data_IF_436387434279
#
_entry.id   IF_436387434279
#
_cell.length_a   1.000
_cell.length_b   1.000
_cell.length_c   1.000
_cell.angle_alpha   90.00
_cell.angle_beta   90.00
_cell.angle_gamma   90.00
#
_symmetry.space_group_name_H-M   'P 1'
#
loop_
_entity.id
_entity.type
_entity.pdbx_description
1 polymer ?
#
# COMPACT_ATOMS: atom_id res chain seq x y z
N UNK A 1 7.47 8.20 -14.14
CA UNK A 1 8.27 7.08 -12.94
C UNK A 1 9.29 6.75 -13.96
N UNK A 2 9.55 5.80 -14.94
CA UNK A 2 10.21 5.17 -15.28
C UNK A 2 11.54 6.36 -15.62
N UNK A 3 11.15 7.30 -16.28
CA UNK A 3 12.31 8.25 -16.35
C UNK A 3 13.20 8.91 -15.91
N UNK A 4 12.03 9.89 -14.60
CA UNK A 4 13.04 9.61 -13.61
C UNK A 4 13.81 8.86 -12.40
N UNK A 5 13.43 7.12 -12.69
CA UNK A 5 13.88 6.24 -11.96
C UNK A 5 15.53 6.19 -13.15
N UNK A 6 15.60 6.08 -14.25
CA UNK A 6 16.77 5.81 -15.34
C UNK A 6 17.60 7.26 -14.56
N UNK A 7 17.16 8.52 -14.00
CA UNK A 7 17.87 9.26 -14.40
C UNK A 7 18.26 9.66 -13.25
N UNK A 8 18.01 9.25 -11.98
CA UNK A 8 18.60 9.75 -10.54
C UNK A 8 18.88 8.00 -9.68
N UNK A 9 18.55 7.11 -10.70
CA UNK A 9 19.46 5.52 -9.81
C UNK A 9 20.26 4.44 -11.42
N UNK A 10 20.55 5.18 -12.08
CA UNK A 10 20.61 4.38 -13.29
C UNK A 10 22.42 3.20 -12.30
N UNK A 11 22.28 2.27 -12.91
CA UNK A 11 22.58 1.36 -12.72
C UNK A 11 22.91 0.51 -13.69
N UNK A 12 24.27 -0.33 -14.37
CA UNK A 12 24.54 -1.31 -15.37
C UNK A 12 24.39 -2.55 -15.33
N UNK A 13 23.63 -3.19 -13.99
CA UNK A 13 22.72 -4.00 -13.47
C UNK A 13 21.25 -3.62 -13.62
N UNK A 14 20.52 -2.46 -13.92
CA UNK A 14 19.51 -2.66 -14.03
C UNK A 14 18.45 -1.88 -15.26
N UNK A 15 17.73 -2.15 -15.99
CA UNK A 15 17.23 -2.09 -17.16
C UNK A 15 15.76 -1.47 -16.72
N UNK A 16 15.56 -0.32 -17.52
CA UNK A 16 14.18 0.61 -17.26
C UNK A 16 13.51 0.57 -18.20
N UNK A 17 12.19 -0.28 -18.02
CA UNK A 17 11.19 -0.76 -18.84
C UNK A 17 9.93 -1.00 -18.69
N UNK A 18 8.82 -0.31 -19.68
CA UNK A 18 7.23 -0.43 -19.11
C UNK A 18 6.59 -2.13 -19.92
N UNK A 19 6.15 -2.23 -18.78
CA UNK A 19 5.27 -3.44 -18.54
C UNK A 19 3.69 -3.41 -18.11
N UNK A 20 2.71 -3.45 -18.51
CA UNK A 20 1.44 -3.37 -18.32
C UNK A 20 0.94 -5.31 -17.76
N UNK A 21 0.88 -5.47 -16.79
CA UNK A 21 0.79 -6.71 -16.35
C UNK A 21 -0.82 -7.72 -16.64
N UNK A 22 -1.45 -6.63 -17.35
CA UNK A 22 -2.43 -7.04 -17.13
C UNK A 22 -2.97 -7.17 -18.36
N UNK A 23 -2.03 -7.34 -19.15
CA UNK A 23 -1.83 -7.76 -21.22
C UNK A 23 -1.35 -8.52 -21.25
N UNK A 24 -1.46 -8.71 -22.51
CA UNK A 24 -0.11 -9.82 -22.73
C UNK A 24 1.27 -9.79 -22.49
N UNK A 25 2.03 -10.58 -21.97
CA UNK A 25 3.22 -10.28 -21.59
C UNK A 25 4.70 -11.19 -22.75
N UNK A 26 4.02 -12.13 -23.74
CA UNK A 26 4.83 -12.76 -24.71
C UNK A 26 5.93 -11.80 -25.40
N UNK A 27 5.29 -10.41 -25.92
CA UNK A 27 6.86 -9.73 -26.16
C UNK A 27 7.36 -9.01 -25.39
N UNK A 28 7.32 -8.72 -24.05
CA UNK A 28 7.87 -8.43 -22.74
C UNK A 28 9.19 -10.05 -22.41
N UNK A 29 8.59 -11.17 -22.56
CA UNK A 29 9.30 -12.33 -22.47
C UNK A 29 10.29 -12.55 -23.73
N UNK A 30 10.00 -12.43 -24.70
CA UNK A 30 10.76 -12.49 -25.68
C UNK A 30 12.03 -11.61 -25.84
N UNK A 31 11.79 -10.36 -25.47
CA UNK A 31 12.41 -9.09 -25.38
C UNK A 31 13.32 -9.35 -24.05
N UNK A 32 12.99 -9.68 -22.93
CA UNK A 32 14.14 -9.80 -21.98
C UNK A 32 14.69 -11.60 -21.73
N UNK A 33 13.81 -12.74 -21.81
CA UNK A 33 13.77 -13.72 -21.41
C UNK A 33 13.16 -13.79 -20.38
N UNK A 34 13.26 -15.07 -19.33
CA UNK A 34 12.61 -15.24 -18.34
C UNK A 34 13.11 -15.09 -16.95
N UNK A 35 12.53 -14.25 -15.85
CA UNK A 35 13.06 -14.47 -14.73
C UNK A 35 13.32 -15.15 -14.06
N UNK A 36 14.27 -15.16 -12.98
CA UNK A 36 14.34 -16.14 -11.64
C UNK A 36 13.66 -15.50 -10.64
N UNK A 37 13.34 -14.69 -10.22
CA UNK A 37 12.62 -13.61 -9.39
C UNK A 37 11.97 -12.67 -10.09
N UNK A 38 10.39 -12.51 -9.60
CA UNK A 38 9.56 -11.54 -10.09
C UNK A 38 9.43 -10.65 -8.42
N UNK A 39 9.00 -9.92 -8.47
CA UNK A 39 8.87 -8.75 -7.26
C UNK A 39 7.53 -7.57 -7.98
N UNK A 40 6.65 -7.91 -7.17
CA UNK A 40 5.67 -7.04 -7.13
C UNK A 40 5.20 -6.61 -6.25
N UNK A 41 5.26 -5.28 -5.64
CA UNK A 41 4.69 -4.39 -4.84
C UNK A 41 3.56 -2.95 -4.80
N UNK A 42 2.68 -3.43 -4.01
CA UNK A 42 1.41 -2.58 -4.24
C UNK A 42 0.86 -2.32 -5.76
N UNK A 43 1.25 -3.33 -6.51
CA UNK A 43 0.54 -3.04 -8.03
C UNK A 43 -0.63 -3.85 -8.36
N UNK A 44 -0.23 -4.84 -7.58
CA UNK A 44 -1.35 -6.23 -8.22
C UNK A 44 -2.85 -5.66 -7.86
N UNK A 45 -3.23 -4.75 -6.75
CA UNK A 45 -4.80 -4.29 -6.19
C UNK A 45 -5.41 -3.47 -7.56
N UNK A 46 -4.58 -2.76 -8.59
CA UNK A 46 -4.89 -2.29 -10.00
C UNK A 46 -5.78 -3.16 -10.54
N UNK A 47 -5.13 -4.31 -11.25
CA UNK A 47 -6.01 -5.25 -11.24
C UNK A 47 -7.09 -5.45 -11.63
N UNK A 48 -7.60 -5.39 -12.89
CA UNK A 48 -8.86 -5.67 -13.04
C UNK A 48 -9.56 -7.23 -13.03
N UNK A 49 -8.38 -8.44 -13.18
CA UNK A 49 -8.49 -9.55 -13.89
C UNK A 49 -6.94 -10.03 -12.88
N UNK A 50 -7.27 -10.42 -11.61
CA UNK A 50 -6.03 -10.89 -10.69
C UNK A 50 -5.43 -12.12 -11.12
N UNK A 51 -6.87 -13.34 -11.72
CA UNK A 51 -6.02 -14.40 -12.20
C UNK A 51 -5.35 -14.39 -13.76
N UNK A 52 -5.74 -13.51 -14.69
CA UNK A 52 -4.80 -13.52 -15.69
C UNK A 52 -3.49 -12.83 -15.18
N UNK A 53 -3.51 -11.35 -14.47
CA UNK A 53 -2.33 -10.97 -14.47
C UNK A 53 -1.40 -11.91 -13.68
N UNK A 54 -1.29 -13.03 -12.26
CA UNK A 54 -0.82 -14.18 -12.13
C UNK A 54 -0.25 -15.28 -12.85
N UNK A 55 -1.29 -15.75 -14.08
CA UNK A 55 -0.63 -16.16 -15.07
C UNK A 55 -0.05 -15.62 -16.12
N UNK A 56 -0.06 -14.16 -16.12
CA UNK A 56 1.25 -13.57 -17.01
C UNK A 56 2.70 -13.01 -16.03
N UNK A 57 2.56 -13.35 -14.51
CA UNK A 57 3.20 -12.88 -13.72
C UNK A 57 4.10 -14.43 -13.74
N UNK A 58 3.10 -15.90 -13.63
CA UNK A 58 4.13 -17.21 -14.05
C UNK A 58 4.30 -17.40 -15.42
N UNK A 59 4.26 -16.57 -16.58
CA UNK A 59 4.84 -16.85 -17.86
C UNK A 59 6.00 -15.99 -18.06
N UNK A 60 5.91 -14.95 -17.10
CA UNK A 60 7.36 -14.22 -17.15
C UNK A 60 8.34 -14.88 -16.10
N UNK A 61 7.98 -16.13 -15.38
CA UNK A 61 9.48 -17.47 -14.76
C UNK A 61 9.77 -18.10 -15.65
N UNK A 62 10.91 -17.87 -15.07
CA UNK A 62 11.56 -19.34 -15.92
C UNK A 62 11.29 -20.58 -15.13
N UNK A 63 11.25 -21.94 -15.39
CA UNK A 63 10.87 -23.26 -14.66
C UNK A 63 12.09 -23.06 -13.27
N UNK A 64 11.08 -23.51 -11.87
CA UNK A 64 11.65 -23.00 -10.83
C UNK A 64 12.04 -21.64 -10.30
N UNK A 65 11.01 -20.90 -11.13
CA UNK A 65 11.27 -19.47 -11.05
C UNK A 65 10.27 -18.96 -9.66
N UNK A 66 10.47 -17.71 -8.78
CA UNK A 66 9.99 -17.28 -7.72
C UNK A 66 9.45 -16.27 -7.56
N UNK A 67 8.67 -16.33 -7.30
CA UNK A 67 7.77 -14.26 -7.20
C UNK A 67 7.37 -14.45 -5.69
N UNK A 68 7.37 -12.84 -5.21
CA UNK A 68 7.18 -12.13 -3.82
C UNK A 68 6.00 -11.14 -4.39
N UNK A 69 5.27 -11.65 -3.75
CA UNK A 69 3.79 -10.56 -3.95
C UNK A 69 3.18 -10.03 -3.11
N UNK A 70 2.96 -8.60 -2.46
CA UNK A 70 2.48 -7.67 -2.17
C UNK A 70 1.72 -7.16 -2.62
N UNK A 71 0.43 -6.49 -2.17
CA UNK A 71 -0.62 -5.95 -2.74
C UNK A 71 -1.65 -6.00 -1.30
N UNK A 72 -2.89 -4.83 -1.75
CA UNK A 72 -3.81 -4.75 -0.75
C UNK A 72 -4.82 -4.97 -1.40
N UNK A 73 -5.15 -6.61 -0.52
CA UNK A 73 -6.97 -7.02 -1.13
C UNK A 73 -8.17 -6.40 -0.67
N UNK A 74 -7.87 -5.59 0.23
CA UNK A 74 -8.57 -4.77 1.23
C UNK A 74 -8.24 -3.48 1.65
N UNK A 75 -8.69 -2.10 0.97
CA UNK A 75 -8.13 -0.76 1.63
C UNK A 75 -9.34 0.11 2.16
N UNK A 76 -9.08 0.75 3.18
CA UNK A 76 -10.50 2.62 2.96
C UNK A 76 -10.21 3.04 2.00
N UNK A 77 -9.14 2.84 0.97
CA UNK A 77 -8.98 3.89 0.38
C UNK A 77 -10.00 3.32 -1.41
N UNK A 78 -10.09 2.41 -1.42
CA UNK A 78 -10.94 2.04 -2.29
C UNK A 78 -12.90 1.74 -1.95
N UNK A 79 -12.79 2.02 -0.43
CA UNK A 79 -14.32 2.69 -0.43
C UNK A 79 -14.36 3.68 -0.12
N UNK A 80 -13.68 4.36 -0.29
CA UNK A 80 -13.54 5.93 -0.66
C UNK A 80 -13.98 6.29 -2.25
N UNK A 81 -13.13 5.34 -3.10
CA UNK A 81 -13.38 5.68 -4.48
C UNK A 81 -15.13 4.98 -5.18
N UNK A 82 -15.64 3.99 -3.91
CA UNK A 82 -17.21 3.63 -3.96
C UNK A 82 -17.39 4.64 -3.39
N UNK A 83 -17.65 5.47 -2.09
CA UNK A 83 -18.05 7.04 -2.15
C UNK A 83 -17.96 8.29 -2.99
N UNK A 84 -17.13 8.64 -3.24
CA UNK A 84 -16.35 9.62 -4.28
C UNK A 84 -17.47 9.10 -5.57
N UNK A 85 -17.15 8.20 -6.30
CA UNK A 85 -17.95 8.12 -7.35
C UNK A 85 -18.98 8.31 -7.51
N UNK A 86 -20.21 8.16 -6.36
CA UNK A 86 -21.64 8.67 -6.02
C UNK A 86 -21.71 10.40 -5.68
N UNK A 87 -20.64 10.95 -5.08
CA UNK A 87 -20.81 12.25 -4.84
C UNK A 87 -20.50 13.46 -6.15
N UNK A 88 -21.30 14.38 -6.39
CA UNK A 88 -20.99 15.64 -7.09
C UNK A 88 -19.54 16.32 -6.66
N UNK A 89 -18.83 17.12 -7.30
CA UNK A 89 -18.74 16.89 -8.44
C UNK A 89 -18.16 15.60 -9.45
N UNK A 90 -18.00 14.71 -8.33
CA UNK A 90 -16.82 14.02 -8.72
C UNK A 90 -17.54 11.93 -9.37
N UNK A 91 -18.74 12.64 -9.48
CA UNK A 91 -19.37 11.21 -10.23
C UNK A 91 -19.52 11.66 -11.56
N UNK A 92 -19.32 12.44 -12.39
CA UNK A 92 -18.34 12.00 -13.93
C UNK A 92 -17.04 10.97 -14.08
N UNK A 93 -16.74 10.81 -13.00
CA UNK A 93 -15.33 10.34 -13.02
C UNK A 93 -15.79 8.80 -12.42
N UNK A 94 -16.99 8.38 -12.06
CA UNK A 94 -17.39 6.99 -11.44
C UNK A 94 -16.61 5.66 -11.97
N UNK A 95 -16.49 5.78 -13.29
CA UNK A 95 -15.90 4.53 -14.25
C UNK A 95 -14.56 4.13 -13.88
N UNK A 96 -14.24 5.40 -13.63
CA UNK A 96 -12.25 5.80 -13.42
C UNK A 96 -11.94 5.01 -11.68
N UNK A 97 -12.83 6.02 -10.99
CA UNK A 97 -12.95 5.96 -9.74
C UNK A 97 -13.12 4.06 -9.38
N UNK A 98 -14.67 3.32 -9.68
CA UNK A 98 -14.61 2.08 -9.57
C UNK A 98 -13.77 0.61 -10.32
N UNK A 99 -13.25 1.46 -11.55
CA UNK A 99 -12.35 0.84 -12.24
C UNK A 99 -11.13 0.77 -11.06
N UNK A 100 -10.46 1.58 -10.47
CA UNK A 100 -9.67 1.20 -9.48
C UNK A 100 -10.03 0.75 -7.77
N UNK A 101 -11.37 -0.25 -7.87
CA UNK A 101 -11.72 -1.11 -6.75
C UNK A 101 -11.53 -2.39 -7.27
N UNK A 102 -10.68 -2.74 -6.57
CA UNK A 102 -10.20 -4.79 -6.94
C UNK A 102 -11.61 -5.53 -6.26
N UNK A 103 -11.59 -6.88 -7.02
CA UNK A 103 -12.99 -7.45 -6.87
C UNK A 103 -12.86 -7.89 -5.41
N UNK A 104 -11.93 -7.95 -5.02
CA UNK A 104 -11.59 -8.67 -3.33
C UNK A 104 -11.70 -7.92 -2.84
N UNK A 105 -12.22 -6.53 -2.57
CA UNK A 105 -12.40 -5.46 -1.41
C UNK A 105 -13.42 -5.85 -0.82
N UNK A 106 -14.57 -6.43 -1.74
CA UNK A 106 -16.25 -6.31 -1.04
C UNK A 106 -16.31 -7.87 -0.19
N UNK A 107 -14.92 -8.73 -0.62
CA UNK A 107 -14.70 -10.16 0.47
C UNK A 107 -14.08 -9.38 1.94
N UNK A 108 -15.09 -9.28 2.53
CA UNK A 108 -14.99 -8.95 4.27
C UNK A 108 -14.20 -9.37 5.08
N UNK A 109 -14.42 -11.04 4.95
CA UNK A 109 -13.50 -11.37 5.68
C UNK A 109 -12.15 -12.16 5.37
N UNK A 110 -11.20 -12.39 6.22
CA UNK A 110 -9.79 -12.70 6.24
C UNK A 110 -10.04 -14.14 5.70
N UNK A 111 -11.12 -15.27 5.46
CA UNK A 111 -11.12 -16.64 5.27
C UNK A 111 -11.50 -16.04 3.91
N UNK A 112 -12.33 -15.75 3.36
CA UNK A 112 -13.29 -15.45 2.03
C UNK A 112 -11.84 -15.04 0.86
N UNK A 113 -11.17 -14.35 1.26
CA UNK A 113 -9.91 -13.14 0.71
C UNK A 113 -8.86 -14.32 0.59
N UNK A 114 -8.30 -15.27 1.56
CA UNK A 114 -7.51 -16.39 1.51
C UNK A 114 -7.98 -17.14 0.34
N UNK A 115 -9.40 -17.89 0.29
CA UNK A 115 -9.96 -18.58 -0.85
C UNK A 115 -9.59 -17.80 -1.41
N UNK A 116 -10.01 -17.04 -2.09
CA UNK A 116 -9.76 -16.14 -3.19
C UNK A 116 -8.39 -16.12 -4.00
N UNK A 117 -7.59 -15.88 -3.21
CA UNK A 117 -5.96 -15.62 -3.43
C UNK A 117 -5.76 -16.96 -3.80
N UNK A 118 -6.08 -17.94 -2.77
CA UNK A 118 -5.97 -19.35 -3.23
C UNK A 118 -6.14 -19.90 -4.48
N UNK A 119 -7.63 -19.62 -5.01
CA UNK A 119 -8.36 -19.89 -6.03
C UNK A 119 -7.13 -19.21 -7.29
N UNK A 120 -6.94 -18.30 -6.93
CA UNK A 120 -6.42 -17.29 -8.41
C UNK A 120 -4.97 -17.63 -8.45
N UNK A 121 -4.47 -18.24 -7.08
CA UNK A 121 -2.59 -18.46 -7.67
C UNK A 121 -2.79 -19.74 -8.15
N UNK A 122 -3.75 -20.67 -7.22
CA UNK A 122 -4.10 -22.07 -8.45
C UNK A 122 -4.21 -22.14 -9.97
N UNK A 123 -5.13 -20.70 -10.30
CA UNK A 123 -5.45 -21.34 -11.54
C UNK A 123 -4.33 -20.27 -12.38
N UNK A 124 -3.31 -19.95 -12.43
CA UNK A 124 -2.26 -19.52 -12.51
C UNK A 124 -1.19 -20.65 -12.59
N UNK A 125 -1.40 -21.83 -11.88
CA UNK A 125 -0.31 -23.01 -11.81
C UNK A 125 0.74 -22.39 -10.83
N UNK A 126 0.81 -21.39 -9.76
CA UNK A 126 1.57 -20.71 -8.84
C UNK A 126 1.53 -21.28 -7.59
N UNK A 127 2.86 -22.32 -7.38
CA UNK A 127 2.33 -22.81 -6.13
C UNK A 127 3.35 -22.02 -4.65
N UNK A 128 2.17 -21.50 -3.91
CA UNK A 128 2.46 -20.60 -2.64
C UNK A 128 3.48 -21.28 -1.40
N UNK A 129 4.65 -20.61 -1.77
CA UNK A 129 5.42 -21.14 -0.27
C UNK A 129 5.07 -20.66 0.40
N UNK A 130 4.24 -19.33 0.99
CA UNK A 130 4.05 -18.74 2.16
C UNK A 130 2.65 -18.18 1.22
N UNK A 131 1.90 -17.83 1.82
CA UNK A 131 0.29 -16.82 1.57
C UNK A 131 -0.22 -16.51 2.61
N UNK A 132 0.06 -15.25 3.28
CA UNK A 132 -0.67 -14.44 4.71
C UNK A 132 -1.20 -13.49 3.98
N UNK A 133 -2.76 -13.27 4.61
CA UNK A 133 -3.81 -12.48 4.25
C UNK A 133 -3.29 -11.52 5.65
N UNK A 134 -2.67 -10.54 5.68
CA UNK A 134 -2.24 -9.94 7.13
C UNK A 134 -3.71 -8.71 7.05
N UNK A 135 -3.89 -8.87 8.16
CA UNK A 135 -5.24 -7.56 8.62
C UNK A 135 -4.62 -6.44 9.43
N UNK A 136 -4.59 -5.32 9.45
CA UNK A 136 -4.06 -3.95 9.42
C UNK A 136 -5.21 -3.36 10.38
N UNK A 137 -5.64 -3.45 11.76
CA UNK A 137 -6.95 -2.51 12.10
C UNK A 137 -6.75 -1.27 11.83
N UNK A 138 -5.73 -0.91 11.46
CA UNK A 138 -5.76 0.83 11.33
C UNK A 138 -6.15 1.18 9.82
N UNK A 139 -5.66 0.42 8.82
CA UNK A 139 -5.88 0.49 7.24
C UNK A 139 -7.21 -0.19 6.96
N UNK A 140 -8.13 -0.97 7.55
CA UNK A 140 -9.44 -1.37 7.74
C UNK A 140 -10.12 -0.05 8.05
N UNK A 141 -11.51 0.48 7.22
CA UNK A 141 -12.66 0.96 7.72
C UNK A 141 -13.19 0.37 8.47
N UNK A 142 -13.61 0.77 9.68
CA UNK A 142 -14.60 0.65 10.60
C UNK A 142 -15.66 1.55 10.03
N UNK A 143 -16.99 0.44 9.57
CA UNK A 143 -18.36 1.16 9.56
C UNK A 143 -19.16 1.35 11.10
N UNK A 144 -18.70 1.41 12.24
CA UNK A 144 -19.18 1.31 13.38
C UNK A 144 -18.85 2.56 14.16
N UNK A 145 -18.21 3.18 13.83
CA UNK A 145 -17.58 4.46 14.30
C UNK A 145 -18.61 5.63 13.66
N UNK A 146 -19.57 5.12 14.63
CA UNK A 146 -20.75 6.23 14.09
C UNK A 146 -21.95 6.36 15.55
N UNK A 147 -21.61 6.00 16.44
CA UNK A 147 -21.93 6.23 17.53
C UNK A 147 -21.53 5.86 18.96
N UNK A 148 -19.95 6.37 19.15
CA UNK A 148 -19.56 6.40 20.80
C UNK A 148 -18.64 7.67 21.31
N UNK A 149 -19.00 8.67 19.89
CA UNK A 149 -18.39 9.61 20.51
C UNK A 149 -19.31 10.36 21.15
N UNK A 150 -20.37 10.56 21.59
CA UNK A 150 -21.10 10.93 22.46
C UNK A 150 -20.91 11.19 23.54
N UNK A 151 -20.28 10.28 24.34
CA UNK A 151 -20.05 9.93 25.86
C UNK A 151 -18.86 10.36 26.26
N UNK A 152 -17.88 11.02 25.45
CA UNK A 152 -16.89 11.61 25.98
C UNK A 152 -16.71 13.32 25.88
N UNK A 153 -17.56 13.82 25.44
CA UNK A 153 -18.01 14.99 25.81
C UNK A 153 -18.21 15.90 26.78
N UNK A 154 -18.89 14.93 27.96
CA UNK A 154 -19.52 15.32 29.39
C UNK A 154 -19.06 15.65 30.23
N UNK A 155 -17.49 14.84 30.09
CA UNK A 155 -16.54 15.53 31.49
C UNK A 155 -15.36 16.24 31.26
N UNK A 156 -15.79 17.14 30.99
CA UNK A 156 -14.88 18.30 31.23
C UNK A 156 -15.68 20.05 30.96
N UNK A 157 -16.35 20.48 32.29
CA UNK A 157 -16.16 21.68 32.41
C UNK A 157 -16.16 22.23 33.56
N UNK A 158 -14.89 23.30 33.53
CA UNK A 158 -14.42 23.58 34.86
C UNK A 158 -15.00 24.43 35.14
N UNK A 159 -15.24 24.50 36.71
CA UNK A 159 -16.20 25.56 37.13
C UNK A 159 -16.24 27.28 36.60
N UNK A 160 -17.38 27.78 36.27
CA UNK A 160 -17.44 29.66 35.68
C UNK A 160 -17.35 29.93 37.12
N UNK A 161 -15.51 30.42 36.90
CA UNK A 161 -15.14 31.40 37.95
C UNK A 161 -15.08 32.56 36.93
N UNK A 162 -15.71 33.89 37.35
CA UNK A 162 -15.85 35.22 36.70
C UNK A 162 -14.60 35.47 37.10
N UNK A 163 -14.19 36.36 35.84
CA UNK A 163 -12.92 36.65 35.11
C UNK A 163 -13.56 38.17 35.02
N UNK A 164 -13.57 38.85 35.19
CA UNK A 164 -13.69 40.71 35.24
C UNK A 164 -12.58 41.30 33.69
N UNK A 165 -12.95 42.40 32.74
CA UNK A 165 -13.11 42.67 32.30
C UNK A 165 -11.97 43.87 32.42
N UNK A 166 -11.15 43.40 33.01
CA UNK A 166 -9.47 44.45 32.68
C UNK A 166 -8.41 44.34 32.57
N UNK A 167 -7.76 43.85 31.09
CA UNK A 167 -6.67 44.06 31.22
C UNK A 167 -6.21 44.03 29.18
N UNK A 168 -7.07 44.25 28.59
CA UNK A 168 -6.25 44.56 27.03
C UNK A 168 -5.18 45.37 27.64
N UNK A 169 -3.61 45.36 27.47
CA UNK A 169 -2.27 46.05 26.45
C UNK A 169 -1.17 44.80 26.32
N UNK A 170 -0.49 45.07 25.48
CA UNK A 170 0.24 44.41 24.78
C UNK A 170 0.70 42.72 24.63
N UNK A 171 0.65 41.93 24.08
CA UNK A 171 1.96 41.83 23.44
C UNK A 171 2.50 41.80 22.03
N UNK A 172 3.17 42.09 20.94
CA UNK A 172 3.24 41.77 19.57
C UNK A 172 3.57 40.65 18.87
N UNK A 173 2.87 40.36 17.87
CA UNK A 173 3.30 39.99 16.74
C UNK A 173 4.44 39.96 16.10
N UNK A 174 4.74 38.39 16.26
CA UNK A 174 6.47 38.10 15.31
C UNK A 174 5.88 37.48 13.32
N UNK A 175 6.49 37.98 12.61
CA UNK A 175 6.60 37.74 10.97
C UNK A 175 6.88 36.56 10.41
N UNK A 176 5.52 36.10 9.79
CA UNK A 176 5.89 34.82 8.76
C UNK A 176 7.11 34.60 8.03
N UNK A 177 8.66 34.45 8.65
CA UNK A 177 9.39 34.01 7.31
C UNK A 177 10.76 33.47 8.01
N UNK A 178 10.59 32.35 8.57
CA UNK A 178 11.36 31.08 8.66
C UNK A 178 11.64 29.72 9.23
N UNK A 179 11.15 29.15 7.92
CA UNK A 179 11.06 27.92 8.41
C UNK A 179 11.71 26.91 6.96
N UNK A 180 12.78 27.14 6.63
CA UNK A 180 13.60 26.28 5.24
C UNK A 180 15.39 26.39 5.60
N UNK A 181 15.60 26.43 7.19
CA UNK A 181 17.48 25.85 6.63
C UNK A 181 17.29 24.81 8.43
N UNK A 182 17.04 23.90 8.40
CA UNK A 182 17.76 22.74 9.38
C UNK A 182 17.53 21.41 9.22
N UNK A 183 17.41 20.56 8.78
CA UNK A 183 17.71 19.08 8.06
C UNK A 183 18.77 18.87 7.39
N UNK A 184 20.19 19.23 7.15
CA UNK A 184 21.26 18.74 7.01
C UNK A 184 22.14 17.95 7.87
N UNK A 185 22.46 16.98 8.15
CA UNK A 185 23.01 16.57 9.47
C UNK A 185 22.58 15.71 9.83
N UNK A 186 22.07 14.06 9.68
CA UNK A 186 22.05 12.89 10.61
C UNK A 186 21.90 11.18 9.95
N UNK A 187 23.49 10.91 9.96
CA UNK A 187 23.45 9.39 9.72
C UNK A 187 25.06 9.60 9.52
N UNK A 188 25.75 8.17 10.14
CA UNK A 188 25.36 7.09 10.83
C UNK A 188 25.27 6.62 12.19
N UNK A 189 24.37 6.14 13.07
CA UNK A 189 24.64 5.03 14.21
C UNK A 189 24.83 3.66 13.50
N UNK A 190 25.83 2.93 13.48
CA UNK A 190 26.36 1.26 13.37
C UNK A 190 26.19 0.99 14.73
N UNK A 191 25.32 0.34 15.53
CA UNK A 191 25.54 -0.58 16.92
C UNK A 191 26.07 -2.05 15.74
N UNK A 192 27.30 -2.53 16.39
CA UNK A 192 27.31 -3.65 16.02
C UNK A 192 26.62 -4.62 16.99
N UNK A 193 25.21 -5.59 16.58
CA UNK A 193 25.17 -6.38 17.49
C UNK A 193 25.88 -7.70 16.67
N UNK A 194 26.81 -8.35 17.62
CA UNK A 194 27.18 -9.86 17.86
C UNK A 194 26.64 -10.28 18.69
N UNK A 195 25.77 -11.97 18.12
CA UNK A 195 26.16 -13.04 18.93
C UNK A 195 25.64 -14.27 17.67
N UNK A 196 26.04 -14.80 17.11
CA UNK A 196 25.91 -16.28 17.66
C UNK A 196 25.44 -17.25 16.34
N UNK A 197 25.81 -17.23 15.57
CA UNK A 197 25.66 -18.60 14.59
C UNK A 197 25.91 -20.33 15.48
N UNK A 198 25.04 -20.84 15.45
CA UNK A 198 25.22 -22.47 15.89
C UNK A 198 24.75 -23.32 14.50
N UNK A 199 24.98 -24.48 14.37
CA UNK A 199 25.32 -25.20 13.16
C UNK A 199 24.29 -25.83 12.98
N UNK A 200 23.70 -26.37 11.45
CA UNK A 200 23.32 -27.29 10.68
C UNK A 200 23.44 -29.13 11.45
N UNK A 201 22.12 -29.52 11.85
CA UNK A 201 22.59 -30.80 11.81
C UNK A 201 21.93 -31.14 10.76
N UNK A 202 22.52 -32.12 9.58
CA UNK A 202 22.24 -33.07 8.77
C UNK A 202 21.59 -34.29 9.73
N UNK A 203 20.18 -34.90 8.53
CA UNK A 203 19.83 -36.07 8.75
C UNK A 203 18.30 -35.96 7.48
#
# INVERSE_FOLDING_TARGET
MLKYAREKYAHEKIVYDHLDIDKDVSAFSKKHGGFQRVYSFKTLQWSQDLSCTLKNIAELLVPGGECLLFFFARTFLMESFKQMSRLEPWSKYADVLLRGVPKSHDIIDQKGQHAYLSAALSSAGLIPYTAEVLVKPHLTWRPDIRGEDEELSAAEQPPTGHIDDSDRLAQQVPDVEATAATMDHAQPLLRRSKRIRKPIQRF
#
